data_IF_582266403738
#
_entry.id   IF_582266403738
#
_cell.length_a   1.000
_cell.length_b   1.000
_cell.length_c   1.000
_cell.angle_alpha   90.00
_cell.angle_beta   90.00
_cell.angle_gamma   90.00
#
_symmetry.space_group_name_H-M   'P 1'
#
loop_
_entity.id
_entity.type
_entity.pdbx_description
1 polymer ?
#
# COMPACT_ATOMS: atom_id res chain seq x y z
N UNK A 1 1.30 3.57 -5.50
CA UNK A 1 2.09 4.80 -5.32
C UNK A 1 2.71 6.16 -5.94
N UNK A 2 2.63 7.05 -6.19
CA UNK A 2 3.55 8.00 -6.71
C UNK A 2 4.73 8.46 -5.92
N UNK A 3 5.82 8.51 -6.64
CA UNK A 3 7.04 9.04 -6.18
C UNK A 3 7.12 10.23 -5.61
N UNK A 4 6.25 11.08 -6.13
CA UNK A 4 5.90 12.44 -5.40
C UNK A 4 5.21 12.26 -3.96
N UNK A 5 4.27 11.45 -4.03
CA UNK A 5 3.11 11.13 -2.88
C UNK A 5 3.73 10.55 -1.83
N UNK A 6 5.08 9.39 -2.07
CA UNK A 6 5.62 8.85 -0.84
C UNK A 6 6.26 9.59 -0.20
N UNK A 7 7.20 10.49 -0.91
CA UNK A 7 8.19 11.79 -0.35
C UNK A 7 7.06 12.02 0.23
N UNK A 8 6.50 13.04 -0.08
CA UNK A 8 5.19 14.12 0.78
C UNK A 8 4.82 13.20 2.27
N UNK A 9 4.57 11.71 2.00
CA UNK A 9 4.02 10.95 2.93
C UNK A 9 5.37 10.83 4.01
N UNK A 10 6.21 10.64 3.63
CA UNK A 10 7.95 10.51 4.28
C UNK A 10 8.16 11.40 4.98
N UNK A 11 7.85 13.13 4.19
CA UNK A 11 8.31 14.11 5.06
C UNK A 11 7.29 14.47 5.51
N UNK A 12 6.20 13.77 6.38
CA UNK A 12 5.11 14.55 7.27
C UNK A 12 5.32 13.37 8.38
N UNK A 13 5.63 12.48 8.15
CA UNK A 13 5.95 11.02 9.15
C UNK A 13 7.04 11.66 10.08
N UNK A 14 8.51 11.95 9.61
CA UNK A 14 9.45 12.49 9.96
C UNK A 14 9.43 13.75 10.83
N UNK A 15 8.44 14.83 10.52
CA UNK A 15 7.55 15.53 11.55
C UNK A 15 6.78 15.42 12.47
N UNK A 16 5.76 14.12 12.22
CA UNK A 16 5.16 13.61 13.32
C UNK A 16 5.82 13.77 14.53
N UNK A 17 4.39 13.07 15.49
CA UNK A 17 4.53 12.75 17.16
C UNK A 17 3.53 11.59 16.91
N UNK A 18 3.48 10.62 16.18
CA UNK A 18 2.43 9.56 16.13
C UNK A 18 3.01 8.52 16.85
N UNK A 19 2.45 8.05 17.41
CA UNK A 19 2.74 6.91 18.68
C UNK A 19 3.38 5.50 17.52
N UNK A 20 3.25 5.67 16.03
CA UNK A 20 3.29 4.26 15.30
C UNK A 20 4.60 5.05 14.26
N UNK A 21 4.67 6.20 14.72
CA UNK A 21 5.82 6.77 13.54
C UNK A 21 7.04 5.81 13.08
N UNK A 22 7.56 5.00 14.15
CA UNK A 22 9.10 4.40 13.60
C UNK A 22 8.20 3.50 12.54
N UNK A 23 7.19 2.31 12.73
CA UNK A 23 6.48 0.89 11.81
C UNK A 23 6.07 2.34 10.49
N UNK A 24 5.47 3.64 11.12
CA UNK A 24 4.87 3.90 9.78
C UNK A 24 6.14 4.82 8.37
N UNK A 25 7.18 5.23 9.29
CA UNK A 25 8.47 5.50 8.56
C UNK A 25 9.36 4.34 7.83
N UNK A 26 9.69 3.08 8.64
CA UNK A 26 9.79 1.96 7.49
C UNK A 26 8.78 1.35 6.81
N UNK A 27 7.56 1.40 6.23
CA UNK A 27 6.69 1.24 5.61
C UNK A 27 7.25 2.44 4.26
N UNK A 28 7.01 3.36 4.38
CA UNK A 28 7.34 4.58 3.70
C UNK A 28 8.67 5.07 2.90
N UNK A 29 9.52 3.77 4.37
CA UNK A 29 10.78 4.34 3.19
C UNK A 29 11.17 2.79 2.21
N UNK A 30 10.63 1.60 2.58
CA UNK A 30 10.27 0.89 1.21
C UNK A 30 9.53 1.40 0.36
N UNK A 31 8.59 1.89 0.14
CA UNK A 31 7.82 2.38 -0.75
C UNK A 31 8.38 2.93 -1.54
N UNK A 32 9.25 4.18 -0.82
CA UNK A 32 10.26 5.30 -1.63
C UNK A 32 11.05 4.56 -2.53
N UNK A 33 11.40 3.62 -2.22
CA UNK A 33 12.41 3.10 -2.60
C UNK A 33 12.12 2.04 -4.00
N UNK A 34 10.64 2.08 -3.87
CA UNK A 34 9.99 1.29 -5.32
C UNK A 34 9.81 -0.30 -4.58
N UNK A 35 10.64 -0.84 -3.25
CA UNK A 35 10.21 -1.83 -2.89
C UNK A 35 8.54 -2.33 -2.24
N UNK A 36 8.17 -2.87 -2.96
CA UNK A 36 6.74 -3.58 -2.56
C UNK A 36 6.76 -4.73 -2.27
N UNK A 37 7.58 -5.66 -1.67
CA UNK A 37 7.79 -7.20 -1.48
C UNK A 37 7.30 -7.63 -0.61
N UNK A 38 6.51 -6.63 0.67
CA UNK A 38 6.08 -6.51 1.54
C UNK A 38 4.60 -6.29 1.61
N UNK A 39 4.13 -5.66 0.54
CA UNK A 39 2.91 -4.67 0.33
C UNK A 39 1.31 -5.39 0.98
N UNK A 40 1.54 -6.44 1.05
CA UNK A 40 0.40 -7.43 1.75
C UNK A 40 0.55 -7.45 3.34
N UNK A 41 1.39 -7.67 4.22
CA UNK A 41 1.87 -7.74 4.99
C UNK A 41 1.76 -5.48 5.42
N UNK A 42 2.45 -4.58 5.05
CA UNK A 42 2.16 -3.29 4.76
C UNK A 42 0.25 -2.90 4.78
N UNK A 43 -0.02 -3.20 3.49
CA UNK A 43 -1.84 -3.45 3.78
C UNK A 43 -2.23 -3.96 5.02
N UNK A 44 -2.05 -4.66 5.01
CA UNK A 44 -2.87 -5.89 6.06
C UNK A 44 -2.50 -5.10 7.69
N UNK A 45 -0.94 -4.13 7.90
CA UNK A 45 -0.81 -3.37 9.10
C UNK A 45 -2.02 -2.63 9.13
N UNK A 46 -2.18 -1.31 8.42
CA UNK A 46 -3.45 -0.51 8.43
C UNK A 46 -4.37 -0.91 8.43
N UNK A 47 -5.23 -2.31 8.11
CA UNK A 47 -6.24 -3.04 7.91
C UNK A 47 -6.73 -3.41 9.38
N UNK A 48 -5.92 -3.89 10.41
CA UNK A 48 -5.65 -4.47 11.50
C UNK A 48 -5.84 -2.71 12.45
N UNK A 49 -4.98 -2.71 11.90
CA UNK A 49 -4.88 -0.78 13.11
C UNK A 49 -6.23 -0.06 12.79
N UNK A 50 -6.97 -0.57 12.25
CA UNK A 50 -8.31 0.36 11.58
C UNK A 50 -9.48 -0.28 12.19
N UNK A 51 -9.44 -1.91 12.66
CA UNK A 51 -10.07 -2.52 13.50
C UNK A 51 -10.34 -3.71 12.67
N UNK A 52 -10.16 -4.04 11.01
CA UNK A 52 -10.47 -5.02 10.29
C UNK A 52 -11.54 -5.68 9.74
N UNK A 53 -12.13 -5.01 9.33
CA UNK A 53 -13.31 -5.81 8.31
C UNK A 53 -13.59 -6.03 7.37
N UNK A 54 -13.77 -5.44 6.32
CA UNK A 54 -13.92 -5.86 4.86
C UNK A 54 -12.22 -5.28 4.23
N UNK A 55 -11.83 -5.69 3.22
CA UNK A 55 -10.43 -5.07 2.29
C UNK A 55 -9.54 -5.98 2.97
N UNK A 56 -9.26 -7.37 3.36
CA UNK A 56 -7.86 -7.45 3.83
C UNK A 56 -7.03 -8.08 2.54
N UNK A 57 -6.15 -8.13 2.37
CA UNK A 57 -5.12 -8.46 1.39
C UNK A 57 -4.52 -9.82 1.73
N UNK A 58 -4.86 -10.87 0.58
CA UNK A 58 -4.43 -12.36 0.82
C UNK A 58 -3.33 -12.26 -0.40
N UNK A 59 -3.23 -11.72 -1.03
CA UNK A 59 -2.27 -11.65 -2.23
C UNK A 59 -2.18 -10.64 -3.21
N UNK A 60 -0.57 -10.72 -3.84
CA UNK A 60 -0.35 -9.32 -5.13
C UNK A 60 -1.39 -10.26 -6.20
N UNK A 61 -1.51 -9.23 -7.06
CA UNK A 61 -2.61 -9.40 -8.04
C UNK A 61 -1.23 -9.75 -8.95
N UNK A 62 -1.73 -10.85 -9.57
CA UNK A 62 -0.60 -11.69 -11.30
C UNK A 62 -1.27 -10.73 -12.22
N UNK A 63 -0.10 -10.42 -13.21
CA UNK A 63 -0.06 -9.62 -14.48
C UNK A 63 -1.51 -10.37 -15.13
N UNK A 64 -1.78 -11.70 -15.38
CA UNK A 64 -3.34 -12.37 -15.90
C UNK A 64 -4.81 -12.05 -15.23
N UNK A 65 -3.91 -11.91 -13.99
CA UNK A 65 -5.58 -11.46 -13.11
C UNK A 65 -6.25 -10.09 -13.36
N UNK A 66 -5.15 -8.98 -13.94
CA UNK A 66 -5.10 -7.87 -14.04
C UNK A 66 -5.64 -7.78 -15.58
N UNK A 67 -4.96 -8.49 -16.37
CA UNK A 67 -5.58 -8.48 -17.94
C UNK A 67 -7.06 -9.07 -17.60
N UNK A 68 -6.99 -10.04 -17.02
CA UNK A 68 -8.37 -10.79 -17.19
C UNK A 68 -9.96 -9.70 -16.52
N UNK A 69 -8.99 -8.71 -15.24
CA UNK A 69 -9.85 -7.72 -15.03
C UNK A 69 -10.53 -6.60 -15.58
N UNK A 70 -9.26 -6.67 -16.43
CA UNK A 70 -9.33 -5.06 -17.78
C UNK A 70 -10.61 -5.81 -18.72
N UNK A 71 -10.64 -6.75 -19.35
CA UNK A 71 -11.44 -7.84 -20.15
C UNK A 71 -12.69 -7.52 -19.98
N UNK A 72 -13.31 -7.88 -18.51
CA UNK A 72 -14.54 -7.82 -17.31
C UNK A 72 -14.93 -6.82 -17.83
N UNK A 73 -14.38 -5.90 -17.28
CA UNK A 73 -14.88 -4.54 -16.66
C UNK A 73 -14.63 -3.24 -17.60
N UNK A 74 -13.74 -3.03 -18.23
CA UNK A 74 -13.28 -2.08 -19.42
C UNK A 74 -13.29 -2.26 -21.03
N UNK A 75 -13.06 -3.46 -21.67
CA UNK A 75 -12.36 -3.88 -22.98
C UNK A 75 -13.95 -4.08 -23.83
N UNK A 76 -15.43 -3.94 -22.94
CA UNK A 76 -16.84 -4.56 -23.84
C UNK A 76 -17.22 -3.07 -23.66
N UNK A 77 -17.68 -2.48 -24.90
CA UNK A 77 -18.50 -1.30 -25.12
C UNK A 77 -19.87 -2.09 -25.26
#
# INVERSE_FOLDING_TARGET
MSKENVEKIFSILQSSDFEKKETLLEIAAKWRNEDFTGIIEDHNYFWEMDGGQIGKAYRVLKPADEEKFIENNFRNP
#
